data_IF_418632967379
#
_entry.id   IF_418632967379
#
_cell.length_a   1.000
_cell.length_b   1.000
_cell.length_c   1.000
_cell.angle_alpha   90.00
_cell.angle_beta   90.00
_cell.angle_gamma   90.00
#
_symmetry.space_group_name_H-M   'P 1'
#
loop_
_entity.id
_entity.type
_entity.pdbx_description
1 polymer ?
#
# COMPACT_ATOMS: atom_id res chain seq x y z
N UNK A 1 2.97 -2.84 -55.44
CA UNK A 1 3.74 -4.14 -54.97
C UNK A 1 2.98 -4.69 -53.96
N UNK A 2 2.54 -6.11 -53.95
CA UNK A 2 1.87 -6.83 -53.19
C UNK A 2 2.60 -7.54 -52.59
N UNK A 3 2.89 -8.00 -51.33
CA UNK A 3 2.46 -9.22 -50.87
C UNK A 3 1.99 -9.54 -50.03
N UNK A 4 0.98 -10.98 -49.95
CA UNK A 4 0.24 -12.13 -49.20
C UNK A 4 0.40 -12.14 -47.69
N UNK A 5 -0.40 -11.65 -47.18
CA UNK A 5 -0.90 -13.25 -45.69
C UNK A 5 -0.61 -14.64 -46.51
N UNK A 6 -0.34 -15.13 -45.03
CA UNK A 6 -0.88 -16.47 -44.79
C UNK A 6 -1.54 -16.82 -43.35
N UNK A 7 -2.33 -17.74 -43.13
CA UNK A 7 -3.52 -17.49 -41.90
C UNK A 7 -3.13 -18.94 -41.02
N UNK A 8 -3.63 -19.67 -40.21
CA UNK A 8 -4.10 -20.80 -39.71
C UNK A 8 -2.89 -21.36 -39.04
N UNK A 9 -3.22 -22.45 -37.77
CA UNK A 9 -4.61 -22.99 -37.40
C UNK A 9 -4.56 -23.57 -36.15
N UNK A 10 -5.74 -23.79 -35.42
CA UNK A 10 -6.01 -23.79 -34.28
C UNK A 10 -6.06 -25.53 -34.23
N UNK A 11 -5.67 -26.09 -33.25
CA UNK A 11 -6.32 -27.31 -32.57
C UNK A 11 -6.52 -27.89 -30.95
N UNK A 12 -7.73 -28.03 -30.62
CA UNK A 12 -8.66 -28.74 -29.48
C UNK A 12 -8.01 -30.19 -29.78
N UNK A 13 -7.25 -30.75 -28.44
CA UNK A 13 -8.17 -32.09 -27.92
C UNK A 13 -7.62 -32.26 -26.50
N UNK A 14 -8.79 -32.86 -26.03
CA UNK A 14 -8.33 -33.00 -24.15
C UNK A 14 -8.34 -34.40 -24.18
N UNK A 15 -8.00 -34.81 -23.21
CA UNK A 15 -8.05 -36.34 -22.44
C UNK A 15 -7.64 -35.99 -21.04
N UNK A 16 -8.70 -36.56 -19.75
CA UNK A 16 -8.76 -36.24 -18.72
C UNK A 16 -9.45 -37.80 -18.57
N UNK A 17 -8.48 -38.56 -17.07
CA UNK A 17 -8.93 -39.76 -16.70
C UNK A 17 -7.96 -40.58 -15.61
N UNK A 18 -8.26 -40.16 -14.44
CA UNK A 18 -7.58 -41.46 -13.62
C UNK A 18 -8.73 -42.07 -12.34
N UNK A 19 -9.46 -43.34 -12.90
CA UNK A 19 -10.29 -43.96 -11.70
C UNK A 19 -10.88 -43.82 -10.96
N UNK A 20 -12.28 -43.55 -10.81
CA UNK A 20 -12.31 -44.45 -8.64
C UNK A 20 -12.59 -45.73 -9.12
N UNK A 21 -11.94 -46.28 -8.20
CA UNK A 21 -12.03 -48.07 -7.80
C UNK A 21 -13.52 -47.85 -6.95
N UNK A 22 -14.33 -48.34 -6.95
CA UNK A 22 -15.47 -49.24 -6.87
C UNK A 22 -15.60 -50.68 -6.59
N UNK A 23 -16.04 -51.21 -5.55
CA UNK A 23 -16.40 -52.78 -5.10
C UNK A 23 -16.18 -52.83 -3.94
N UNK A 24 -17.46 -53.55 -3.07
CA UNK A 24 -18.62 -54.05 -2.98
C UNK A 24 -18.60 -54.35 -1.64
N UNK A 25 -20.23 -54.45 -1.08
CA UNK A 25 -20.77 -54.57 0.27
C UNK A 25 -20.92 -56.09 0.78
N UNK A 26 -21.05 -55.50 2.18
CA UNK A 26 -21.90 -56.64 3.40
C UNK A 26 -21.85 -57.82 4.06
N UNK A 27 -21.53 -57.91 5.00
CA UNK A 27 -22.24 -58.91 6.00
C UNK A 27 -22.62 -58.36 7.13
N UNK A 28 -24.02 -58.52 7.87
CA UNK A 28 -24.71 -58.44 9.33
C UNK A 28 -24.05 -59.20 10.55
N UNK A 29 -24.27 -57.78 11.44
CA UNK A 29 -24.02 -59.00 12.71
C UNK A 29 -24.96 -58.28 13.55
N UNK A 30 -26.12 -59.71 14.12
CA UNK A 30 -27.06 -59.54 15.29
C UNK A 30 -26.56 -59.91 16.18
N UNK A 31 -26.80 -58.66 17.38
CA UNK A 31 -26.39 -59.17 18.31
C UNK A 31 -26.46 -58.66 19.80
N UNK A 32 -28.02 -58.22 20.30
CA UNK A 32 -28.58 -58.33 21.25
C UNK A 32 -28.97 -56.58 21.78
N UNK A 33 -30.03 -56.44 22.82
CA UNK A 33 -30.53 -55.65 23.52
C UNK A 33 -30.09 -55.79 25.02
N UNK A 34 -30.25 -54.66 25.80
CA UNK A 34 -29.44 -54.62 26.96
C UNK A 34 -28.22 -54.93 27.56
N UNK A 35 -27.25 -53.32 27.40
CA UNK A 35 -26.47 -53.41 28.30
C UNK A 35 -26.58 -51.44 28.54
N UNK A 36 -27.05 -51.36 29.65
CA UNK A 36 -26.52 -50.21 30.40
C UNK A 36 -25.26 -49.98 30.64
N UNK A 37 -24.41 -49.01 29.81
CA UNK A 37 -23.07 -48.82 29.71
C UNK A 37 -22.67 -47.54 30.63
N UNK A 38 -23.20 -47.39 32.06
CA UNK A 38 -22.72 -46.18 32.75
C UNK A 38 -22.11 -45.13 32.50
N UNK A 39 -22.38 -44.32 32.32
CA UNK A 39 -22.81 -42.82 31.38
C UNK A 39 -21.17 -42.46 32.68
N UNK A 40 -19.91 -41.95 32.21
CA UNK A 40 -19.08 -41.66 33.67
C UNK A 40 -19.40 -40.20 33.27
N UNK A 41 -19.60 -39.57 34.71
CA UNK A 41 -20.62 -38.26 34.81
C UNK A 41 -18.88 -37.47 34.81
N UNK A 42 -18.69 -36.54 33.36
CA UNK A 42 -17.20 -35.76 33.09
C UNK A 42 -18.06 -34.42 34.33
N UNK A 43 -17.27 -34.18 35.01
CA UNK A 43 -16.86 -33.29 35.67
C UNK A 43 -15.07 -31.99 35.23
N UNK A 44 -15.72 -32.72 34.28
CA UNK A 44 -14.51 -31.52 32.95
C UNK A 44 -15.75 -30.07 33.23
N UNK A 45 -14.53 -29.25 33.64
CA UNK A 45 -14.85 -28.04 34.10
C UNK A 45 -14.45 -27.74 32.70
N UNK A 46 -15.52 -26.96 31.74
CA UNK A 46 -15.44 -26.42 30.18
C UNK A 46 -14.41 -25.85 30.90
N UNK A 47 -12.90 -25.73 29.78
CA UNK A 47 -11.86 -25.17 30.06
C UNK A 47 -12.85 -23.45 28.96
N UNK A 48 -13.02 -22.47 29.95
CA UNK A 48 -13.19 -21.08 29.35
C UNK A 48 -12.27 -21.25 28.19
N UNK A 49 -13.21 -21.17 27.19
CA UNK A 49 -12.72 -20.85 25.73
C UNK A 49 -12.08 -19.08 26.22
N UNK A 50 -11.43 -18.85 25.39
CA UNK A 50 -10.04 -18.33 25.94
C UNK A 50 -10.88 -16.51 25.51
N UNK A 51 -11.46 -16.18 27.11
CA UNK A 51 -12.33 -14.84 26.55
C UNK A 51 -11.04 -13.73 25.71
N UNK A 52 -10.92 -12.81 24.92
CA UNK A 52 -9.62 -11.84 25.04
C UNK A 52 -9.94 -11.17 26.06
N UNK A 53 -8.40 -10.86 26.44
CA UNK A 53 -8.21 -10.04 27.24
C UNK A 53 -9.25 -9.40 27.89
N UNK A 54 -9.91 -9.20 28.92
CA UNK A 54 -10.22 -8.00 29.85
C UNK A 54 -10.18 -6.57 29.22
N UNK A 55 -10.51 -6.13 28.34
CA UNK A 55 -9.69 -4.38 28.03
C UNK A 55 -9.11 -4.03 26.85
N UNK A 56 -9.38 -5.31 26.18
CA UNK A 56 -9.02 -5.03 24.65
C UNK A 56 -10.06 -4.44 23.62
N UNK A 57 -10.46 -3.40 23.10
CA UNK A 57 -11.75 -3.12 22.40
C UNK A 57 -10.93 -2.01 20.88
N UNK A 58 -10.75 -3.10 19.73
CA UNK A 58 -9.72 -2.81 18.39
C UNK A 58 -10.13 -1.68 17.77
N UNK A 59 -9.69 -0.89 17.42
CA UNK A 59 -10.14 0.71 16.97
C UNK A 59 -8.58 0.59 15.70
N UNK A 60 -9.27 1.54 14.47
CA UNK A 60 -8.37 2.09 13.66
C UNK A 60 -8.51 3.68 13.85
N UNK A 61 -6.86 3.80 13.85
CA UNK A 61 -6.57 5.44 13.77
C UNK A 61 -5.62 6.33 13.08
N UNK A 62 -6.01 6.91 12.12
CA UNK A 62 -5.35 7.69 11.08
C UNK A 62 -4.00 8.29 12.13
N UNK A 63 -2.80 8.13 11.97
CA UNK A 63 -1.88 8.52 12.15
C UNK A 63 -1.05 9.85 11.97
N UNK A 64 -2.02 10.43 10.61
CA UNK A 64 -1.15 11.40 9.85
C UNK A 64 -1.86 12.57 9.68
N UNK A 65 -1.74 13.64 10.15
CA UNK A 65 -2.07 15.07 10.29
C UNK A 65 -2.63 15.67 8.96
N UNK A 66 -3.50 16.43 8.21
CA UNK A 66 -3.43 16.60 7.46
C UNK A 66 -3.73 15.80 6.14
N UNK A 67 -4.42 14.53 5.87
CA UNK A 67 -3.44 13.28 5.23
C UNK A 67 -4.19 14.12 4.21
N UNK A 68 -5.40 14.52 3.39
CA UNK A 68 -5.23 14.87 2.43
C UNK A 68 -5.07 16.21 1.19
N UNK A 69 -4.08 16.85 2.62
CA UNK A 69 -3.53 18.36 2.40
C UNK A 69 -4.56 19.49 2.06
N UNK A 70 -5.97 19.18 2.38
CA UNK A 70 -6.90 20.87 2.47
C UNK A 70 -6.39 21.32 3.55
N UNK A 71 -5.74 21.03 4.78
CA UNK A 71 -5.94 22.18 6.13
C UNK A 71 -4.82 23.56 5.52
N UNK A 72 -5.77 24.83 5.56
CA UNK A 72 -5.23 26.43 5.29
C UNK A 72 -4.42 26.48 6.82
N UNK A 73 -3.34 26.76 6.80
CA UNK A 73 -2.53 27.10 5.95
C UNK A 73 -2.29 26.04 5.45
N UNK A 74 -1.58 25.98 3.57
CA UNK A 74 -1.07 24.55 2.45
C UNK A 74 -0.25 24.46 3.63
N UNK A 75 -0.28 22.86 3.75
CA UNK A 75 1.05 21.66 3.72
C UNK A 75 0.71 22.54 5.53
N UNK A 76 0.36 22.37 6.21
CA UNK A 76 -0.19 22.28 7.28
C UNK A 76 0.14 21.11 8.02
N UNK A 77 0.72 20.42 8.88
CA UNK A 77 1.36 19.33 9.18
C UNK A 77 2.72 18.33 8.55
N UNK A 78 3.23 18.77 7.69
CA UNK A 78 3.75 18.62 6.55
C UNK A 78 4.90 19.71 6.46
N UNK A 79 6.49 19.05 6.64
CA UNK A 79 7.33 19.82 6.00
C UNK A 79 7.77 19.80 4.98
N UNK A 80 7.99 20.55 4.22
CA UNK A 80 8.37 20.45 2.64
C UNK A 80 9.93 21.03 2.33
N UNK A 81 10.67 20.46 1.67
CA UNK A 81 11.81 20.56 0.90
C UNK A 81 11.63 21.37 -0.60
N UNK A 82 12.04 22.69 -0.76
CA UNK A 82 11.61 23.21 -1.90
C UNK A 82 12.63 23.01 -2.80
N UNK A 83 12.73 22.80 -3.90
CA UNK A 83 13.57 23.32 -4.97
C UNK A 83 12.90 24.75 -5.20
N UNK A 84 14.15 25.54 -5.60
CA UNK A 84 13.46 27.06 -5.81
C UNK A 84 12.36 27.57 -4.87
N UNK A 85 12.51 27.37 -3.70
CA UNK A 85 11.15 27.85 -3.01
C UNK A 85 9.95 27.85 -3.55
N UNK A 86 9.35 26.75 -4.54
CA UNK A 86 8.34 26.46 -4.82
C UNK A 86 7.11 25.46 -4.19
N UNK A 87 5.93 25.97 -3.78
CA UNK A 87 5.27 24.79 -2.70
C UNK A 87 4.95 23.77 -3.38
N UNK A 88 5.01 22.91 -2.44
CA UNK A 88 4.56 21.45 -3.22
C UNK A 88 3.21 21.17 -3.06
N UNK A 89 2.35 21.71 -1.80
CA UNK A 89 0.91 21.48 -1.77
C UNK A 89 0.34 22.54 -2.16
N UNK A 90 -0.55 22.32 -3.02
CA UNK A 90 -0.80 23.37 -4.05
C UNK A 90 -2.21 23.24 -4.78
N UNK A 91 -3.31 24.12 -5.48
CA UNK A 91 -4.03 23.61 -5.94
C UNK A 91 -4.38 23.88 -7.07
N UNK A 92 -3.20 24.25 -7.96
CA UNK A 92 -3.25 23.97 -9.75
C UNK A 92 -2.49 22.79 -10.42
N UNK A 93 -2.20 22.81 -11.31
CA UNK A 93 -2.10 21.76 -12.39
C UNK A 93 -2.89 20.54 -12.46
N UNK A 94 -3.11 19.08 -12.29
CA UNK A 94 -3.49 18.54 -12.19
C UNK A 94 -4.85 18.28 -11.18
N UNK A 95 -5.97 18.01 -11.62
CA UNK A 95 -7.01 17.67 -10.73
C UNK A 95 -6.88 17.04 -9.40
N UNK A 96 -6.85 17.32 -8.01
CA UNK A 96 -6.55 16.69 -6.76
C UNK A 96 -7.63 15.51 -6.89
N UNK A 97 -7.19 14.26 -6.52
CA UNK A 97 -8.08 13.23 -6.01
C UNK A 97 -9.12 13.34 -5.13
N UNK A 98 -8.54 14.14 -3.92
CA UNK A 98 -9.46 15.23 -3.22
C UNK A 98 -9.75 16.24 -3.60
N UNK A 99 -11.06 17.43 -3.83
CA UNK A 99 -11.22 18.51 -3.53
C UNK A 99 -10.26 19.48 -2.60
N UNK A 100 -9.57 20.16 -2.38
CA UNK A 100 -8.70 20.75 -3.68
C UNK A 100 -7.49 20.91 -4.01
N UNK A 101 -6.85 20.45 -3.12
CA UNK A 101 -5.09 20.29 -3.07
C UNK A 101 -4.88 18.70 -3.54
N UNK A 102 -3.58 19.21 -3.67
CA UNK A 102 -2.65 17.63 -3.92
C UNK A 102 -1.13 18.24 -3.22
N UNK A 103 -0.30 16.98 -3.43
CA UNK A 103 1.30 17.19 -3.48
C UNK A 103 1.35 17.00 -4.72
N UNK A 104 2.54 17.93 -5.35
CA UNK A 104 3.63 18.25 -6.09
C UNK A 104 4.79 17.95 -6.18
N UNK A 105 5.51 16.72 -6.47
CA UNK A 105 7.22 16.98 -6.28
C UNK A 105 7.47 16.92 -7.84
N UNK A 106 8.92 17.42 -8.42
CA UNK A 106 9.14 17.65 -9.11
C UNK A 106 8.74 18.65 -10.45
N UNK A 107 8.68 18.04 -11.73
CA UNK A 107 8.01 18.94 -12.65
C UNK A 107 8.96 20.53 -13.54
N UNK A 108 9.67 20.13 -12.98
CA UNK A 108 10.95 21.42 -13.24
C UNK A 108 11.18 21.57 -14.37
N UNK A 109 11.58 22.16 -15.52
CA UNK A 109 12.28 22.41 -16.48
C UNK A 109 13.41 23.64 -16.75
N UNK A 110 14.37 23.31 -17.21
CA UNK A 110 15.01 24.45 -17.84
C UNK A 110 16.41 24.93 -17.06
N UNK A 111 16.21 24.55 -15.98
CA UNK A 111 17.40 25.26 -14.70
C UNK A 111 18.75 24.57 -15.01
N UNK A 112 19.93 25.23 -15.55
CA UNK A 112 21.09 24.28 -15.21
C UNK A 112 21.79 24.21 -14.30
N UNK A 113 21.90 22.94 -13.64
CA UNK A 113 23.01 23.19 -12.40
C UNK A 113 23.33 22.43 -11.66
N UNK A 114 22.12 21.27 -11.01
CA UNK A 114 21.83 20.08 -10.73
C UNK A 114 20.31 19.70 -9.68
N UNK A 115 20.48 18.61 -9.81
CA UNK A 115 18.71 17.85 -10.26
C UNK A 115 18.04 18.58 -9.11
N UNK A 116 16.77 18.59 -10.08
CA UNK A 116 15.81 19.44 -8.67
C UNK A 116 15.43 18.66 -8.09
N UNK A 117 15.69 18.57 -6.50
CA UNK A 117 14.81 17.57 -5.42
C UNK A 117 13.84 18.73 -4.81
N UNK A 118 13.12 18.33 -4.69
CA UNK A 118 11.59 18.60 -3.42
C UNK A 118 11.59 16.69 -2.92
N UNK A 119 11.31 17.38 -1.72
CA UNK A 119 10.59 16.34 -0.32
C UNK A 119 9.70 17.09 0.44
N UNK A 120 8.82 16.45 0.52
CA UNK A 120 7.50 16.08 1.70
C UNK A 120 7.85 15.34 2.59
N UNK A 121 7.87 15.56 3.97
CA UNK A 121 7.60 14.34 4.93
C UNK A 121 6.33 15.60 6.10
N UNK A 122 6.28 13.94 7.16
CA UNK A 122 5.60 13.73 8.68
C UNK A 122 6.23 12.94 9.11
N UNK A 123 6.67 13.39 10.53
CA UNK A 123 7.11 13.16 11.85
C UNK A 123 6.04 12.18 12.34
N UNK A 124 5.76 11.19 12.71
CA UNK A 124 4.71 10.41 13.07
C UNK A 124 5.37 9.32 14.39
N UNK A 125 3.90 9.63 15.53
CA UNK A 125 4.39 8.69 16.42
C UNK A 125 3.28 7.49 16.33
N UNK A 126 4.17 6.27 16.06
CA UNK A 126 3.76 4.83 16.28
C UNK A 126 3.03 4.32 17.72
N UNK A 127 1.75 4.22 18.19
CA UNK A 127 1.45 3.96 18.83
C UNK A 127 2.40 2.36 19.50
N UNK A 128 2.56 2.02 20.67
CA UNK A 128 3.06 0.81 20.91
C UNK A 128 1.94 -0.20 21.26
N UNK A 129 0.99 0.22 21.06
CA UNK A 129 -0.24 -0.99 21.13
C UNK A 129 -0.85 -1.54 19.43
N UNK A 130 0.31 -0.78 18.55
CA UNK A 130 0.04 -1.22 17.61
C UNK A 130 -0.18 -2.57 16.96
N UNK A 131 -1.16 -3.10 16.46
CA UNK A 131 -1.08 -4.38 15.99
C UNK A 131 -1.01 -4.67 14.54
N UNK A 132 -1.22 -3.64 13.75
CA UNK A 132 -0.76 -3.87 12.06
C UNK A 132 -0.96 -1.81 11.68
N UNK A 133 -0.34 -1.17 10.85
CA UNK A 133 0.26 -0.51 10.02
C UNK A 133 -0.20 -0.50 8.74
N UNK A 134 -0.98 0.36 8.33
CA UNK A 134 -1.31 0.08 6.32
C UNK A 134 -2.09 1.68 6.00
N UNK A 135 -0.59 1.85 5.08
CA UNK A 135 -0.54 3.48 4.15
C UNK A 135 -1.29 3.19 3.03
N UNK A 136 -2.27 3.74 2.97
CA UNK A 136 -3.40 4.00 1.83
C UNK A 136 -2.95 5.21 1.49
N UNK A 137 -2.85 5.93 0.26
CA UNK A 137 -3.46 6.85 -0.79
C UNK A 137 -3.33 6.71 -2.30
N UNK A 138 -3.21 7.75 -2.64
CA UNK A 138 -3.46 7.81 -4.33
C UNK A 138 -1.95 8.46 -4.81
N UNK A 139 -1.40 8.08 -5.91
CA UNK A 139 -0.16 9.03 -6.92
C UNK A 139 -0.71 8.72 -8.24
N UNK A 140 0.06 10.00 -8.37
CA UNK A 140 -0.09 10.29 -10.36
C UNK A 140 1.11 10.37 -10.72
N UNK A 141 1.84 9.86 -11.74
CA UNK A 141 3.27 10.41 -12.45
C UNK A 141 2.87 10.99 -13.80
N UNK A 142 3.25 11.97 -14.14
CA UNK A 142 3.00 12.71 -15.28
C UNK A 142 4.27 13.09 -15.88
N UNK A 143 4.37 12.89 -17.03
CA UNK A 143 6.12 13.31 -17.70
C UNK A 143 6.15 13.81 -19.03
N UNK A 144 6.54 14.40 -19.45
CA UNK A 144 6.38 14.98 -21.14
C UNK A 144 8.13 14.39 -21.64
N UNK A 145 8.94 13.44 -20.65
CA UNK A 145 9.64 12.70 -21.58
C UNK A 145 9.31 11.33 -22.08
N UNK A 146 10.01 10.78 -22.97
CA UNK A 146 9.23 9.72 -23.99
C UNK A 146 10.88 9.00 -23.98
N UNK A 147 10.24 7.48 -24.17
CA UNK A 147 11.20 6.56 -23.85
C UNK A 147 11.30 5.69 -23.00
N UNK A 148 11.91 4.19 -22.42
CA UNK A 148 12.13 3.59 -20.77
C UNK A 148 13.27 4.12 -20.38
N UNK A 149 13.87 5.19 -21.05
CA UNK A 149 14.95 5.69 -20.19
C UNK A 149 14.72 6.39 -18.83
N UNK A 150 15.15 6.12 -17.85
CA UNK A 150 15.26 6.86 -16.03
C UNK A 150 15.89 7.66 -16.12
N UNK A 151 15.31 9.35 -16.09
CA UNK A 151 16.51 10.16 -15.86
C UNK A 151 15.57 11.08 -14.66
N UNK A 152 14.33 10.75 -14.46
CA UNK A 152 13.89 11.10 -13.24
C UNK A 152 13.14 10.51 -11.75
N UNK A 153 13.09 10.22 -10.90
CA UNK A 153 12.88 9.63 -9.97
C UNK A 153 11.99 9.84 -8.23
N UNK A 154 11.22 9.19 -8.21
CA UNK A 154 10.23 9.67 -6.86
C UNK A 154 10.76 8.28 -6.29
N UNK A 155 10.32 8.92 -4.79
CA UNK A 155 10.18 7.68 -3.55
C UNK A 155 9.34 8.04 -2.66
N UNK A 156 8.27 6.93 -2.22
CA UNK A 156 7.86 7.04 -0.86
C UNK A 156 8.20 6.16 -0.24
N UNK A 157 8.76 6.04 1.42
CA UNK A 157 9.44 5.90 1.69
C UNK A 157 8.89 5.94 3.59
N UNK A 158 9.29 5.16 4.21
CA UNK A 158 9.34 5.34 5.57
C UNK A 158 10.27 5.32 6.00
N UNK A 159 11.05 6.02 6.73
CA UNK A 159 12.48 6.02 7.65
C UNK A 159 12.75 6.93 9.02
N UNK A 160 13.60 6.60 9.16
CA UNK A 160 13.98 7.01 10.76
C UNK A 160 13.84 8.99 10.68
N UNK A 161 13.82 9.52 11.81
CA UNK A 161 13.52 10.92 11.90
C UNK A 161 15.05 11.76 11.38
N UNK A 162 16.43 10.50 11.72
CA UNK A 162 17.60 10.69 10.68
C UNK A 162 17.98 10.90 9.40
N UNK A 163 16.78 10.11 8.78
CA UNK A 163 16.43 9.62 7.42
C UNK A 163 16.88 8.81 7.13
N UNK A 164 17.50 7.83 7.73
CA UNK A 164 18.10 6.56 7.60
C UNK A 164 16.25 5.66 6.75
N UNK A 165 16.55 4.87 5.60
CA UNK A 165 15.16 4.02 5.43
C UNK A 165 15.07 3.15 5.91
N UNK A 166 14.20 2.72 6.59
CA UNK A 166 13.60 2.35 7.45
C UNK A 166 12.63 0.53 6.65
N UNK A 167 11.51 1.36 5.85
CA UNK A 167 10.94 0.31 4.66
C UNK A 167 10.95 1.10 3.45
N UNK A 168 11.73 0.69 2.55
CA UNK A 168 11.20 1.63 0.97
C UNK A 168 9.28 1.07 0.50
N UNK A 169 8.57 1.89 0.39
CA UNK A 169 7.03 1.57 -0.16
C UNK A 169 6.83 1.67 -1.22
N UNK A 170 6.83 2.73 -2.13
CA UNK A 170 6.81 2.61 -3.28
C UNK A 170 8.01 3.26 -4.20
N UNK A 171 8.67 3.00 -5.48
CA UNK A 171 9.56 3.69 -6.56
C UNK A 171 8.94 4.28 -7.33
N UNK A 172 9.05 5.83 -7.80
CA UNK A 172 8.45 6.42 -8.96
C UNK A 172 9.25 6.43 -10.03
N UNK A 173 8.94 6.44 -11.25
CA UNK A 173 9.95 7.20 -12.31
C UNK A 173 9.35 7.37 -13.49
N UNK A 174 9.80 8.64 -14.40
CA UNK A 174 9.39 8.89 -15.68
C UNK A 174 9.10 7.48 -17.00
N UNK A 175 10.33 6.45 -16.59
CA UNK A 175 9.75 5.66 -17.54
C UNK A 175 8.02 4.44 -17.11
N UNK A 176 7.81 5.14 -16.22
CA UNK A 176 6.57 4.44 -15.58
C UNK A 176 5.65 5.30 -15.46
N UNK A 177 5.04 6.15 -16.17
CA UNK A 177 3.99 7.07 -15.63
C UNK A 177 2.58 6.96 -15.66
N UNK A 178 1.84 7.52 -15.18
CA UNK A 178 0.42 6.81 -14.79
C UNK A 178 -0.55 7.92 -15.69
N UNK A 179 -1.48 7.53 -16.09
CA UNK A 179 -2.70 8.30 -16.64
C UNK A 179 -3.64 8.74 -15.65
N UNK A 180 -3.89 8.45 -14.59
CA UNK A 180 -4.62 8.63 -13.70
C UNK A 180 -4.47 8.14 -12.28
N UNK A 181 -4.87 8.87 -11.33
CA UNK A 181 -4.53 8.41 -9.67
C UNK A 181 -4.77 7.50 -9.86
N UNK A 182 -3.61 6.56 -9.08
CA UNK A 182 -3.71 5.01 -8.56
C UNK A 182 -3.23 5.12 -7.29
N UNK A 183 -4.24 3.77 -6.97
CA UNK A 183 -4.28 3.80 -5.45
C UNK A 183 -2.81 2.90 -4.71
N UNK A 184 -2.36 3.71 -3.62
CA UNK A 184 -1.04 2.80 -2.71
C UNK A 184 -1.85 2.19 -1.62
N UNK A 185 -1.67 0.82 -1.29
CA UNK A 185 -2.13 -0.04 -0.40
C UNK A 185 -0.94 -0.45 0.13
N UNK A 186 -1.08 -0.60 1.42
CA UNK A 186 0.86 -1.17 1.59
C UNK A 186 0.81 -1.31 3.12
N UNK A 187 0.84 -2.46 3.37
CA UNK A 187 0.99 -2.87 5.26
C UNK A 187 2.18 -2.64 5.39
N UNK A 188 2.42 -1.81 6.26
CA UNK A 188 4.20 -2.06 6.91
C UNK A 188 4.71 -3.28 7.63
N UNK A 189 5.51 -3.31 7.31
CA UNK A 189 6.55 -4.83 7.60
C UNK A 189 7.52 -4.58 8.95
N UNK A 190 8.00 -3.47 8.70
CA UNK A 190 9.40 -3.13 9.49
C UNK A 190 8.33 -3.05 11.17
N UNK A 191 9.33 -3.27 12.25
CA UNK A 191 8.30 -3.47 13.66
C UNK A 191 9.40 -1.80 13.77
N UNK A 192 8.16 -0.94 13.83
CA UNK A 192 8.26 0.40 14.29
C UNK A 192 7.36 0.86 15.61
N UNK A 193 6.75 -0.37 16.18
CA UNK A 193 5.73 0.21 17.14
C UNK A 193 6.41 0.84 18.86
N UNK A 194 5.82 2.11 19.08
CA UNK A 194 6.46 3.09 19.81
C UNK A 194 7.50 3.90 19.62
N UNK A 195 7.83 3.59 18.03
CA UNK A 195 8.98 4.75 17.94
C UNK A 195 8.19 6.09 16.85
N UNK A 196 9.03 6.66 16.61
CA UNK A 196 8.84 8.09 15.82
C UNK A 196 9.41 8.21 14.29
N UNK A 197 8.50 7.31 13.54
CA UNK A 197 9.17 7.54 12.48
C UNK A 197 8.61 8.63 11.33
N UNK A 198 9.09 8.67 10.25
CA UNK A 198 9.21 10.08 9.11
C UNK A 198 8.58 8.90 7.67
N UNK A 199 7.09 9.34 7.67
CA UNK A 199 6.63 9.12 6.14
C UNK A 199 7.75 10.40 5.20
N UNK A 200 8.50 9.99 4.30
CA UNK A 200 8.61 10.91 3.09
C UNK A 200 8.40 10.42 1.46
N UNK A 201 7.89 11.79 1.41
CA UNK A 201 7.53 11.72 -0.30
C UNK A 201 8.92 12.16 -0.67
N UNK A 202 9.94 11.76 -1.95
CA UNK A 202 11.05 12.61 -2.58
C UNK A 202 11.09 12.97 -4.22
N UNK A 203 11.42 13.51 -5.05
CA UNK A 203 11.57 13.62 -6.33
C UNK A 203 12.90 14.04 -6.22
N UNK A 204 13.41 13.27 -7.79
CA UNK A 204 14.83 14.13 -8.13
C UNK A 204 14.57 14.11 -9.60
N UNK A 205 14.54 15.03 -9.92
CA UNK A 205 14.73 15.84 -11.38
C UNK A 205 15.62 15.74 -12.42
N UNK A 206 16.21 15.32 -13.56
CA UNK A 206 16.77 16.19 -14.50
C UNK A 206 15.98 17.84 -15.11
N UNK A 207 16.54 18.28 -16.44
CA UNK A 207 15.91 19.48 -16.46
C UNK A 207 15.72 19.57 -18.06
N UNK A 208 15.25 18.12 -18.59
CA UNK A 208 15.33 18.32 -20.17
C UNK A 208 13.72 17.69 -20.48
N UNK A 209 12.77 17.53 -19.91
CA UNK A 209 11.98 17.65 -19.86
C UNK A 209 10.96 17.18 -18.41
N UNK A 210 9.76 17.88 -17.73
CA UNK A 210 9.51 17.60 -16.64
C UNK A 210 9.14 16.15 -16.43
N UNK A 211 9.06 15.95 -15.38
CA UNK A 211 8.18 14.95 -14.41
C UNK A 211 7.65 14.87 -13.04
N UNK A 212 6.98 15.18 -13.38
CA UNK A 212 6.17 15.81 -11.69
C UNK A 212 5.71 14.36 -11.24
N UNK A 213 5.66 14.02 -9.58
CA UNK A 213 5.19 13.27 -9.07
C UNK A 213 4.32 13.57 -7.94
N UNK A 214 2.92 13.30 -8.02
CA UNK A 214 1.67 13.46 -7.17
C UNK A 214 1.14 12.62 -5.88
N UNK A 215 0.73 13.33 -5.09
CA UNK A 215 0.33 12.39 -4.27
C UNK A 215 -0.79 12.90 -3.49
N UNK A 216 -1.45 12.22 -3.00
CA UNK A 216 -3.18 12.75 -2.17
C UNK A 216 -3.76 11.82 -1.69
N UNK A 217 -4.63 12.07 -0.63
CA UNK A 217 -5.80 11.09 0.09
C UNK A 217 -4.85 10.28 0.82
N UNK A 218 -3.64 10.62 1.35
CA UNK A 218 -2.78 9.66 2.15
C UNK A 218 -3.48 9.46 3.16
N UNK A 219 -3.08 7.84 4.02
CA UNK A 219 -3.46 7.69 5.36
C UNK A 219 -2.83 6.79 5.95
N UNK A 220 -2.06 6.76 7.35
CA UNK A 220 -1.31 5.67 8.13
C UNK A 220 -2.06 4.84 9.03
N UNK A 221 -3.35 4.61 8.81
CA UNK A 221 -3.95 3.44 9.43
C UNK A 221 -3.43 2.70 10.34
N UNK A 222 -3.07 2.81 11.86
CA UNK A 222 -2.69 1.78 12.81
C UNK A 222 -4.48 1.20 13.47
N UNK A 223 -3.89 -0.05 13.58
CA UNK A 223 -5.21 -0.70 14.62
C UNK A 223 -4.46 -1.22 15.33
N UNK A 224 -4.97 -0.38 16.44
CA UNK A 224 -4.76 -0.76 17.78
C UNK A 224 -5.91 -1.20 18.61
N UNK A 225 -5.05 -1.54 20.33
CA UNK A 225 -5.94 -1.95 21.41
C UNK A 225 -5.86 -0.78 22.12
N UNK A 226 -7.27 -0.53 22.74
CA UNK A 226 -7.78 0.53 23.31
C UNK A 226 -8.86 0.28 25.04
#
# INVERSE_FOLDING_TARGET
MQYRRILALAMLSACAEAGVSLERPDAPVTGNPDAAVDSPTSTGTDAAVDSPPAGCTMMMVNLLANPAFETTPLATGWTETRYMNEPIVRTDGIAGQSPTTKAWLGGVVGTIGANATDGLHQDIAIPASAMNIVLTGFYEVRTGETGASVYDRGSLDLVSTAGTVIEPIQAFTNAAPTTTWTAINKTITANVKGTTVRLRMTSSNDFTAATAFYFDTMALNATVCQ
#
